data_IF_677130692318
#
_entry.id   IF_677130692318
#
_cell.length_a   1.000
_cell.length_b   1.000
_cell.length_c   1.000
_cell.angle_alpha   90.00
_cell.angle_beta   90.00
_cell.angle_gamma   90.00
#
_symmetry.space_group_name_H-M   'P 1'
#
loop_
_entity.id
_entity.type
_entity.pdbx_description
1 polymer ?
#
# COMPACT_ATOMS: atom_id res chain seq x y z
N UNK A 1 -6.57 30.41 10.56
CA UNK A 1 -6.33 29.53 9.34
C UNK A 1 -6.67 29.59 7.69
N UNK A 2 -6.03 29.81 6.74
CA UNK A 2 -7.05 29.22 5.62
C UNK A 2 -7.41 28.50 5.54
N UNK A 3 -8.21 27.60 4.99
CA UNK A 3 -8.72 25.94 5.24
C UNK A 3 -8.07 24.92 3.94
N UNK A 4 -7.36 25.67 3.96
CA UNK A 4 -6.26 25.09 2.55
C UNK A 4 -4.82 25.72 2.35
N UNK A 5 -4.12 25.74 3.20
CA UNK A 5 -2.70 26.50 3.30
C UNK A 5 -1.58 25.86 4.04
N UNK A 6 -0.82 24.83 3.95
CA UNK A 6 -0.02 24.48 5.02
C UNK A 6 0.87 25.98 5.85
N UNK A 7 1.10 25.42 6.92
CA UNK A 7 2.15 26.14 7.97
C UNK A 7 3.45 26.63 7.13
N UNK A 8 3.54 27.75 7.55
CA UNK A 8 5.40 27.64 7.08
C UNK A 8 6.46 27.26 7.06
N UNK A 9 6.58 26.32 8.72
CA UNK A 9 7.29 25.22 9.42
C UNK A 9 6.75 24.13 8.40
N UNK A 10 5.59 23.70 7.93
CA UNK A 10 5.25 22.78 7.05
C UNK A 10 5.73 22.63 5.67
N UNK A 11 5.67 23.84 4.98
CA UNK A 11 6.70 23.86 4.18
C UNK A 11 7.99 24.04 4.42
N UNK A 12 8.84 24.26 5.15
CA UNK A 12 10.24 24.57 5.44
C UNK A 12 10.32 22.92 5.27
N UNK A 13 9.90 22.30 6.36
CA UNK A 13 10.34 21.17 6.23
C UNK A 13 9.91 19.94 5.11
N UNK A 14 9.14 20.26 3.96
CA UNK A 14 8.43 19.84 2.45
C UNK A 14 10.32 19.80 2.36
N UNK A 15 10.38 21.55 1.99
CA UNK A 15 11.50 21.55 1.03
C UNK A 15 12.73 21.03 2.32
N UNK A 16 13.15 20.47 3.13
CA UNK A 16 14.24 19.61 3.94
C UNK A 16 14.34 18.77 3.14
N UNK A 17 12.83 17.98 3.38
CA UNK A 17 13.05 17.04 3.12
C UNK A 17 13.06 16.39 1.67
N UNK A 18 13.00 17.23 0.21
CA UNK A 18 13.01 16.74 -1.07
C UNK A 18 14.70 17.31 -1.05
N UNK A 19 15.43 18.45 -0.59
CA UNK A 19 16.49 18.12 -0.32
C UNK A 19 17.76 17.34 0.51
N UNK A 20 17.02 16.30 1.40
CA UNK A 20 17.43 15.21 1.94
C UNK A 20 17.26 14.35 1.10
N UNK A 21 16.47 13.98 0.04
CA UNK A 21 15.81 12.84 -0.70
C UNK A 21 16.68 12.79 -1.92
N UNK A 22 17.13 14.47 -2.50
CA UNK A 22 17.94 14.54 -3.39
C UNK A 22 19.47 14.01 -3.11
N UNK A 23 20.18 14.84 -2.28
CA UNK A 23 20.94 14.92 -2.25
C UNK A 23 21.70 13.47 -0.94
N UNK A 24 20.99 12.95 0.09
CA UNK A 24 21.49 11.74 0.36
C UNK A 24 20.91 10.33 0.16
N UNK A 25 19.45 10.56 -0.07
CA UNK A 25 18.54 9.05 -0.25
C UNK A 25 18.70 8.53 -1.32
N UNK A 26 18.95 9.62 -2.84
CA UNK A 26 18.96 9.96 -3.80
C UNK A 26 20.07 8.26 -4.35
N UNK A 27 21.60 8.88 -3.86
CA UNK A 27 22.96 8.27 -4.40
C UNK A 27 22.70 7.18 -3.76
N UNK A 28 21.77 6.19 -2.64
CA UNK A 28 22.18 5.25 -2.08
C UNK A 28 20.37 4.21 -2.40
N UNK A 29 19.72 5.01 -2.84
CA UNK A 29 18.25 4.13 -3.96
C UNK A 29 19.66 3.77 -4.90
N UNK A 30 20.50 4.65 -6.25
CA UNK A 30 21.23 4.27 -7.33
C UNK A 30 21.87 3.24 -7.35
N UNK A 31 22.59 2.57 -5.95
CA UNK A 31 23.09 1.86 -6.14
C UNK A 31 22.38 0.27 -5.57
N UNK A 32 21.02 0.16 -5.17
CA UNK A 32 20.14 -0.35 -5.21
C UNK A 32 20.02 -1.80 -6.52
N UNK A 33 19.62 -2.82 -6.03
CA UNK A 33 19.14 -3.52 -7.84
C UNK A 33 17.84 -3.40 -7.24
N UNK A 34 17.51 -3.32 -8.80
CA UNK A 34 16.19 -3.07 -9.16
C UNK A 34 15.58 -4.54 -8.34
N UNK A 35 14.16 -4.22 -7.85
CA UNK A 35 13.03 -5.60 -7.10
C UNK A 35 13.60 -5.98 -6.23
N UNK A 36 15.03 -5.77 -5.51
CA UNK A 36 15.55 -6.28 -4.32
C UNK A 36 15.10 -5.08 -3.24
N UNK A 37 15.13 -5.65 -1.69
CA UNK A 37 15.16 -4.53 -0.83
C UNK A 37 16.23 -4.00 -1.02
N UNK A 38 16.60 -2.47 -0.82
CA UNK A 38 17.44 -1.78 -0.59
C UNK A 38 17.82 -1.11 0.88
N UNK A 39 18.31 -2.47 1.80
CA UNK A 39 18.35 -2.34 3.39
C UNK A 39 19.60 -1.14 3.51
N UNK A 40 20.21 -0.49 3.16
CA UNK A 40 21.20 0.50 2.89
C UNK A 40 20.49 1.64 3.32
N UNK A 41 19.42 1.94 2.05
CA UNK A 41 18.64 3.18 1.97
C UNK A 41 17.43 2.97 3.46
N UNK A 42 16.58 2.03 3.73
CA UNK A 42 16.40 1.54 4.49
C UNK A 42 16.54 1.94 6.45
N UNK A 43 18.04 1.68 6.26
CA UNK A 43 18.79 1.96 7.53
C UNK A 43 18.93 3.59 7.27
N UNK A 44 19.66 4.28 6.38
CA UNK A 44 19.75 5.75 6.30
C UNK A 44 17.96 6.74 6.29
N UNK A 45 17.14 6.22 6.31
CA UNK A 45 15.74 6.37 6.58
C UNK A 45 15.34 6.41 7.86
N UNK A 46 15.97 5.20 8.54
CA UNK A 46 15.78 4.66 9.75
C UNK A 46 16.72 6.18 10.84
N UNK A 47 17.80 6.08 10.23
CA UNK A 47 19.17 6.95 10.68
C UNK A 47 18.70 8.72 10.82
N UNK A 48 17.80 8.77 10.25
CA UNK A 48 16.98 10.35 9.51
C UNK A 48 15.94 10.84 10.59
N UNK A 49 15.35 9.02 11.38
CA UNK A 49 14.41 9.57 12.02
C UNK A 49 12.93 9.48 11.18
N UNK A 50 13.44 9.35 9.87
CA UNK A 50 11.87 9.24 9.27
C UNK A 50 11.01 7.93 9.54
N UNK A 51 11.41 6.68 9.50
CA UNK A 51 10.67 5.68 9.97
C UNK A 51 9.96 5.63 11.40
N UNK A 52 10.64 6.55 12.14
CA UNK A 52 9.91 6.66 13.91
C UNK A 52 8.46 7.68 13.72
N UNK A 53 8.41 8.83 12.58
CA UNK A 53 7.21 9.02 12.16
C UNK A 53 6.52 8.50 11.96
N UNK A 54 6.54 7.71 11.06
CA UNK A 54 5.33 6.50 10.63
C UNK A 54 4.17 6.31 11.51
N UNK A 55 4.56 6.40 13.14
CA UNK A 55 4.21 5.91 14.30
C UNK A 55 4.01 6.80 15.53
N UNK A 56 4.20 7.64 14.84
CA UNK A 56 4.35 9.07 15.96
C UNK A 56 3.62 10.25 15.62
N UNK A 57 3.88 10.34 14.17
CA UNK A 57 3.28 11.85 13.34
C UNK A 57 1.31 11.29 12.95
N UNK A 58 0.83 12.28 12.00
CA UNK A 58 -0.58 12.40 11.82
C UNK A 58 -0.40 12.00 10.32
N UNK A 59 -1.81 11.59 9.53
CA UNK A 59 -1.67 11.28 8.28
C UNK A 59 -1.47 12.37 7.31
N UNK A 60 -1.41 14.16 7.64
CA UNK A 60 -1.13 14.85 7.54
C UNK A 60 0.64 15.00 6.79
N UNK A 61 1.53 14.75 8.23
CA UNK A 61 2.32 14.54 8.07
C UNK A 61 3.30 13.21 6.94
N UNK A 62 2.17 12.49 7.40
CA UNK A 62 2.49 11.15 6.50
C UNK A 62 2.31 11.08 5.03
N UNK A 63 1.68 12.37 4.41
CA UNK A 63 1.60 12.61 3.08
C UNK A 63 2.63 13.59 2.95
N UNK A 64 2.78 14.67 3.45
CA UNK A 64 4.05 15.66 2.99
C UNK A 64 5.20 14.61 3.13
N UNK A 65 5.49 14.15 4.06
CA UNK A 65 6.91 12.96 4.02
C UNK A 65 6.83 12.28 2.50
N UNK A 66 5.48 11.85 1.84
CA UNK A 66 5.79 10.46 0.90
C UNK A 66 5.30 11.70 -0.49
N UNK A 67 5.16 13.18 -0.38
CA UNK A 67 5.08 13.83 -1.44
C UNK A 67 6.16 14.17 -1.98
N UNK A 68 7.13 14.74 -0.74
CA UNK A 68 8.44 15.47 -0.66
C UNK A 68 9.03 14.36 -1.07
N UNK A 69 9.69 13.08 -0.63
CA UNK A 69 10.46 12.31 -0.53
C UNK A 69 10.11 11.58 -2.46
N UNK A 70 8.86 11.39 -2.78
CA UNK A 70 8.37 11.06 -4.25
C UNK A 70 8.79 12.06 -5.50
N UNK A 71 8.83 13.10 -5.24
CA UNK A 71 9.35 14.04 -5.75
C UNK A 71 10.74 14.20 -6.18
N UNK A 72 11.46 13.77 -5.37
CA UNK A 72 13.10 13.60 -5.34
C UNK A 72 13.82 12.30 -6.20
N UNK A 73 13.12 10.81 -4.96
CA UNK A 73 13.56 10.17 -4.98
C UNK A 73 12.30 8.73 -4.74
N UNK A 74 11.53 8.21 -5.99
CA UNK A 74 10.53 7.30 -5.89
C UNK A 74 10.57 6.22 -5.04
N UNK A 75 11.99 5.73 -5.10
CA UNK A 75 12.75 4.17 -4.39
C UNK A 75 12.79 4.55 -2.70
N UNK A 76 12.98 5.90 -2.16
CA UNK A 76 12.70 6.32 -0.95
C UNK A 76 12.10 6.74 -0.05
N UNK A 77 10.95 7.12 -1.13
CA UNK A 77 9.60 6.80 -0.74
C UNK A 77 9.08 5.67 -0.22
N UNK A 78 9.16 4.83 -1.65
CA UNK A 78 8.57 3.39 -1.45
C UNK A 78 9.20 2.56 -0.37
N UNK A 79 10.51 2.92 -0.11
CA UNK A 79 11.47 2.21 1.14
C UNK A 79 10.59 2.40 2.10
N UNK A 80 9.97 3.88 2.83
CA UNK A 80 9.70 4.16 3.86
C UNK A 80 7.92 3.97 3.93
N UNK A 81 7.20 3.81 2.92
CA UNK A 81 5.86 3.58 2.69
C UNK A 81 5.56 1.57 3.34
N UNK A 82 6.87 1.43 2.41
CA UNK A 82 6.20 -0.01 2.48
C UNK A 82 6.78 -0.75 3.97
N UNK A 83 7.91 -0.32 4.69
CA UNK A 83 8.28 0.00 6.34
C UNK A 83 6.68 0.33 7.07
N UNK A 84 6.35 1.61 6.74
CA UNK A 84 4.57 1.77 7.46
C UNK A 84 3.52 0.46 7.28
N UNK A 85 3.37 0.33 5.65
CA UNK A 85 1.93 -0.71 6.08
C UNK A 85 2.82 -1.58 6.14
N UNK A 86 3.33 -2.37 6.86
CA UNK A 86 4.01 -3.62 7.28
C UNK A 86 4.06 -3.32 8.61
N UNK A 87 4.41 -2.80 9.15
CA UNK A 87 4.81 -2.40 10.49
C UNK A 87 3.68 -1.85 11.32
N UNK A 88 2.51 -0.69 10.40
CA UNK A 88 1.31 -0.33 11.27
C UNK A 88 0.01 -1.16 11.81
N UNK A 89 -0.18 -2.49 11.60
CA UNK A 89 -0.36 -3.33 12.04
C UNK A 89 -0.28 -3.58 13.42
N UNK A 90 1.23 -4.04 13.29
CA UNK A 90 2.08 -4.02 14.70
C UNK A 90 1.54 -3.31 15.71
N UNK A 91 2.01 -1.86 15.49
CA UNK A 91 1.73 -0.19 15.99
C UNK A 91 0.34 -0.44 16.80
N UNK A 92 -0.47 -0.63 15.58
CA UNK A 92 -1.94 0.07 16.51
C UNK A 92 -2.47 -1.46 16.92
N UNK A 93 -2.56 -2.50 16.66
CA UNK A 93 -3.13 -3.78 17.19
C UNK A 93 -2.38 -4.72 17.53
N UNK A 94 -1.06 -4.80 17.74
CA UNK A 94 0.16 -5.67 18.36
C UNK A 94 -0.01 -5.49 20.20
N UNK A 95 0.48 -6.51 20.48
CA UNK A 95 0.65 -6.50 22.41
C UNK A 95 1.55 -5.90 22.99
N UNK A 96 2.02 -5.60 23.68
CA UNK A 96 2.84 -4.96 24.15
C UNK A 96 4.25 -5.74 24.12
N UNK A 97 4.30 -7.36 23.85
CA UNK A 97 5.60 -7.56 23.86
C UNK A 97 5.97 -7.76 21.83
N UNK A 98 5.14 -8.08 21.02
CA UNK A 98 4.87 -7.79 19.97
C UNK A 98 5.61 -6.00 19.31
N UNK A 99 5.32 -5.45 19.93
CA UNK A 99 5.67 -3.91 19.71
C UNK A 99 7.28 -3.33 20.26
N UNK A 100 7.25 -4.37 21.31
CA UNK A 100 9.05 -3.85 21.78
C UNK A 100 9.96 -5.26 21.00
N UNK A 101 9.23 -5.67 20.75
CA UNK A 101 10.33 -6.78 19.95
C UNK A 101 10.49 -6.08 18.20
N UNK A 102 9.50 -5.54 17.97
CA UNK A 102 9.78 -5.03 16.49
C UNK A 102 9.69 -4.00 16.01
N UNK A 103 9.10 -2.69 17.18
CA UNK A 103 8.59 -1.17 16.28
C UNK A 103 10.39 -0.50 16.77
N UNK A 104 10.92 -1.27 17.71
CA UNK A 104 12.85 -0.27 17.73
C UNK A 104 13.26 -0.97 16.35
N UNK A 105 13.10 -1.89 15.75
CA UNK A 105 14.39 -2.37 15.17
C UNK A 105 13.76 -2.01 13.60
N UNK A 106 12.04 -1.85 13.46
CA UNK A 106 11.73 -0.95 12.26
C UNK A 106 12.12 0.18 11.87
N UNK A 107 11.53 1.60 13.29
CA UNK A 107 12.07 3.16 13.41
C UNK A 107 13.69 2.93 13.20
N UNK A 108 14.31 1.85 13.30
CA UNK A 108 16.03 1.60 13.59
C UNK A 108 16.50 1.45 11.62
N UNK A 109 15.34 1.22 10.92
CA UNK A 109 16.14 0.50 9.57
C UNK A 109 16.53 -0.62 9.82
N UNK A 110 16.45 -1.40 10.89
CA UNK A 110 17.51 -2.40 10.80
C UNK A 110 16.01 -3.84 10.96
N UNK A 111 15.13 -3.94 10.53
CA UNK A 111 14.00 -5.15 10.12
C UNK A 111 13.22 -4.40 9.08
N UNK A 112 12.47 -5.18 8.19
CA UNK A 112 12.23 -5.03 6.76
C UNK A 112 10.58 -5.83 7.37
N UNK A 113 9.76 -5.06 7.16
CA UNK A 113 8.05 -5.19 7.52
C UNK A 113 7.64 -5.38 6.13
N UNK A 114 6.69 -6.36 6.27
CA UNK A 114 5.85 -6.77 5.20
C UNK A 114 4.38 -6.87 5.46
N UNK A 115 3.31 -6.20 4.73
CA UNK A 115 2.19 -6.63 4.51
C UNK A 115 1.45 -7.68 3.36
N UNK A 116 1.07 -8.88 4.14
CA UNK A 116 0.66 -9.94 3.17
C UNK A 116 -0.75 -10.24 3.05
N UNK A 117 -1.32 -9.19 2.28
CA UNK A 117 -2.63 -9.75 2.23
C UNK A 117 -3.23 -10.29 1.03
N UNK A 118 -2.83 -9.45 -0.04
CA UNK A 118 -3.30 -10.08 -1.54
C UNK A 118 -2.70 -11.45 -1.68
N UNK A 119 -3.80 -12.20 -2.80
CA UNK A 119 -3.63 -13.32 -3.40
C UNK A 119 -3.80 -13.47 -4.62
N UNK A 120 -3.62 -14.62 -5.13
CA UNK A 120 -3.42 -14.56 -6.77
C UNK A 120 -5.11 -14.65 -6.96
N UNK A 121 -5.88 -14.88 -6.61
CA UNK A 121 -7.17 -15.03 -6.70
C UNK A 121 -8.65 -13.80 -5.88
N UNK A 122 -7.41 -13.52 -5.00
CA UNK A 122 -8.17 -12.30 -4.03
C UNK A 122 -7.26 -11.00 -4.27
N UNK A 123 -7.51 -10.04 -5.12
CA UNK A 123 -6.89 -8.75 -5.17
C UNK A 123 -7.74 -7.69 -4.45
N UNK A 124 -8.56 -7.26 -5.43
CA UNK A 124 -9.49 -6.37 -5.23
C UNK A 124 -10.66 -6.89 -4.30
N UNK A 125 -11.23 -7.97 -4.37
CA UNK A 125 -11.90 -8.75 -3.41
C UNK A 125 -11.35 -9.52 -2.34
N UNK A 126 -10.07 -8.70 -1.32
CA UNK A 126 -9.84 -8.81 -0.31
C UNK A 126 -10.11 -9.81 0.68
N UNK A 127 -11.53 -9.93 0.82
CA UNK A 127 -12.50 -10.64 2.16
C UNK A 127 -12.89 -11.51 1.73
N UNK A 128 -12.45 -12.18 0.23
CA UNK A 128 -12.55 -13.14 -0.57
C UNK A 128 -11.03 -14.24 -0.51
N UNK A 129 -10.08 -14.00 0.16
CA UNK A 129 -9.16 -14.58 0.66
C UNK A 129 -9.53 -15.89 1.05
N UNK A 130 -8.09 -16.89 0.22
CA UNK A 130 -8.63 -18.05 0.52
C UNK A 130 -7.00 -18.97 1.44
N UNK A 131 -6.08 -18.27 1.88
CA UNK A 131 -5.00 -18.48 2.92
C UNK A 131 -5.66 -19.31 3.93
N UNK A 132 -5.16 -20.29 4.57
CA UNK A 132 -6.25 -21.26 5.47
C UNK A 132 -5.30 -20.95 6.83
N UNK A 133 -5.70 -20.72 7.95
CA UNK A 133 -5.22 -21.12 9.04
C UNK A 133 -5.98 -22.08 10.13
N UNK A 134 -5.74 -23.22 9.69
CA UNK A 134 -6.49 -24.44 10.35
C UNK A 134 -5.77 -25.12 12.00
N UNK A 135 -6.83 -25.10 12.70
CA UNK A 135 -6.77 -25.35 13.99
C UNK A 135 -5.38 -26.59 14.37
N UNK A 136 -4.01 -26.37 14.96
CA UNK A 136 -3.11 -27.18 14.91
C UNK A 136 -3.49 -28.14 16.46
N UNK A 137 -4.01 -29.54 16.41
CA UNK A 137 -3.92 -29.95 17.64
C UNK A 137 -3.05 -30.36 18.57
N UNK A 138 -1.57 -30.23 18.26
CA UNK A 138 -1.00 -30.60 18.33
C UNK A 138 -0.27 -31.94 18.49
N UNK A 139 0.92 -32.57 18.40
CA UNK A 139 0.91 -33.96 18.41
C UNK A 139 0.11 -34.88 19.50
N UNK A 140 -1.04 -35.07 18.77
CA UNK A 140 -2.21 -36.46 19.80
C UNK A 140 -0.94 -37.74 19.92
N UNK A 141 -0.71 -38.43 21.16
CA UNK A 141 -0.14 -39.14 21.68
C UNK A 141 -0.92 -40.42 20.86
N UNK A 142 -0.73 -40.80 19.34
CA UNK A 142 -1.50 -41.75 18.35
C UNK A 142 -0.20 -42.62 17.74
N UNK A 143 -0.63 -44.04 18.45
CA UNK A 143 0.67 -44.87 17.45
C UNK A 143 0.47 -45.44 16.09
N UNK A 144 1.52 -45.73 15.85
CA UNK A 144 1.37 -45.79 14.32
C UNK A 144 0.57 -46.82 13.59
N UNK A 145 -0.73 -46.11 12.49
CA UNK A 145 -1.62 -46.95 11.93
C UNK A 145 -2.03 -45.65 11.31
N UNK A 146 -1.41 -45.98 10.05
CA UNK A 146 -2.40 -45.40 8.60
C UNK A 146 -1.57 -44.02 7.96
N UNK A 147 -0.22 -45.13 7.38
CA UNK A 147 0.15 -44.54 6.04
C UNK A 147 -0.17 -45.35 4.82
N UNK A 148 -1.11 -45.41 4.55
CA UNK A 148 -1.56 -45.87 3.25
C UNK A 148 -2.59 -45.07 2.32
N UNK A 149 -2.43 -44.69 1.10
CA UNK A 149 -3.17 -44.48 0.13
C UNK A 149 -4.07 -42.83 0.05
N UNK A 150 -3.14 -42.01 -0.77
CA UNK A 150 -4.18 -41.43 -1.51
C UNK A 150 -2.80 -40.47 -2.61
N UNK A 151 -2.64 -41.56 -3.75
CA UNK A 151 -2.13 -40.86 -4.72
C UNK A 151 -3.16 -39.46 -5.55
N UNK A 152 -3.02 -38.56 -5.85
CA UNK A 152 -3.75 -37.69 -6.83
C UNK A 152 -4.22 -37.98 -8.13
N UNK A 153 -5.47 -38.17 -8.88
CA UNK A 153 -6.00 -38.91 -9.84
C UNK A 153 -5.89 -37.44 -10.10
N UNK A 154 -5.45 -37.16 -12.23
CA UNK A 154 -5.00 -36.27 -12.97
C UNK A 154 -6.59 -36.32 -13.30
N UNK A 155 -7.00 -35.00 -13.72
CA UNK A 155 -8.72 -35.07 -14.14
C UNK A 155 -8.55 -34.28 -15.61
N UNK A 156 -8.72 -34.52 -16.56
CA UNK A 156 -8.42 -33.48 -17.75
C UNK A 156 -9.49 -32.37 -17.96
N UNK A 157 -8.56 -31.90 -18.86
CA UNK A 157 -8.88 -30.42 -19.50
C UNK A 157 -10.19 -30.50 -19.68
N UNK A 158 -10.95 -29.52 -19.95
CA UNK A 158 -12.49 -29.02 -20.48
C UNK A 158 -12.35 -28.15 -20.45
N UNK A 159 -12.79 -27.53 -22.03
CA UNK A 159 -12.18 -26.11 -22.87
C UNK A 159 -13.34 -25.79 -22.96
N UNK A 160 -14.32 -24.96 -21.75
CA UNK A 160 -15.74 -24.29 -21.92
C UNK A 160 -15.52 -22.94 -21.93
N UNK A 161 -16.15 -22.09 -22.85
CA UNK A 161 -15.97 -21.18 -23.52
C UNK A 161 -15.87 -19.75 -22.36
N UNK A 162 -15.40 -18.72 -22.40
CA UNK A 162 -15.75 -17.73 -21.64
C UNK A 162 -16.40 -16.51 -21.85
N UNK A 163 -17.80 -16.84 -21.28
CA UNK A 163 -18.43 -15.58 -20.83
C UNK A 163 -18.35 -14.96 -20.58
N UNK A 164 -18.73 -13.11 -20.33
CA UNK A 164 -18.51 -11.87 -20.04
C UNK A 164 -18.98 -12.06 -18.30
N UNK A 165 -17.65 -12.06 -17.41
CA UNK A 165 -17.77 -11.91 -15.83
C UNK A 165 -17.60 -11.34 -15.26
N UNK A 166 -17.40 -10.21 -15.93
CA UNK A 166 -16.11 -9.24 -15.65
C UNK A 166 -16.64 -8.07 -14.69
N UNK A 167 -17.88 -7.65 -14.97
CA UNK A 167 -19.17 -6.06 -14.36
C UNK A 167 -19.12 -7.16 -13.23
N UNK A 168 -19.75 -8.35 -12.50
CA UNK A 168 -20.09 -9.05 -11.91
C UNK A 168 -19.44 -9.47 -10.61
N UNK A 169 -17.94 -9.34 -10.93
CA UNK A 169 -16.78 -9.35 -10.29
C UNK A 169 -16.44 -8.12 -9.03
N UNK A 170 -16.18 -7.60 -9.83
CA UNK A 170 -15.65 -6.04 -9.88
C UNK A 170 -16.97 -5.38 -8.78
N UNK A 171 -18.16 -5.51 -8.75
CA UNK A 171 -19.31 -5.10 -8.11
C UNK A 171 -19.07 -5.74 -6.76
N UNK A 172 -19.02 -7.22 -6.77
CA UNK A 172 -18.95 -8.32 -5.25
C UNK A 172 -17.93 -7.74 -4.91
N UNK A 173 -16.23 -7.52 -5.37
CA UNK A 173 -15.58 -6.89 -4.63
C UNK A 173 -16.03 -5.80 -3.73
N UNK A 174 -16.23 -4.27 -4.91
CA UNK A 174 -16.39 -3.00 -4.17
C UNK A 174 -17.51 -3.43 -2.56
N UNK A 175 -18.27 -4.41 -2.42
CA UNK A 175 -19.22 -5.00 -1.96
C UNK A 175 -18.61 -5.16 -0.89
N UNK A 176 -17.90 -6.30 -0.61
CA UNK A 176 -17.13 -6.66 0.23
C UNK A 176 -16.39 -6.08 0.98
N UNK A 177 -15.32 -5.01 0.62
CA UNK A 177 -14.57 -3.88 1.15
C UNK A 177 -15.37 -2.86 1.79
N UNK A 178 -16.72 -2.71 1.07
CA UNK A 178 -17.53 -1.71 1.48
C UNK A 178 -18.36 -1.99 2.91
N UNK A 179 -18.49 -3.25 2.79
CA UNK A 179 -19.26 -3.76 4.25
C UNK A 179 -18.83 -3.89 5.36
N UNK A 180 -16.86 -4.20 5.45
CA UNK A 180 -16.43 -4.33 6.52
C UNK A 180 -15.62 -2.41 6.99
N UNK A 181 -15.70 -1.83 6.17
CA UNK A 181 -15.48 -0.28 6.34
C UNK A 181 -16.71 0.58 7.08
N UNK A 182 -18.03 0.51 6.45
CA UNK A 182 -19.47 0.81 7.28
C UNK A 182 -19.09 0.85 8.88
N UNK A 183 -18.65 -0.21 9.22
CA UNK A 183 -18.97 -0.53 11.01
C UNK A 183 -18.54 -0.69 12.35
N UNK A 184 -17.56 0.03 12.21
CA UNK A 184 -17.06 1.07 13.14
C UNK A 184 -15.48 2.24 12.65
N UNK A 185 -15.71 3.14 13.65
CA UNK A 185 -14.56 4.53 13.45
C UNK A 185 -13.26 3.50 13.76
N UNK A 186 -12.14 3.93 13.51
CA UNK A 186 -10.80 3.94 14.52
C UNK A 186 -10.60 3.81 16.02
N UNK A 187 -10.16 2.46 16.00
CA UNK A 187 -9.69 1.75 17.16
C UNK A 187 -9.28 2.80 18.34
N UNK A 188 -10.48 3.37 19.78
CA UNK A 188 -9.06 3.77 20.24
C UNK A 188 -7.71 3.98 20.89
N UNK A 189 -7.01 4.48 20.39
CA UNK A 189 -4.95 4.81 20.97
C UNK A 189 -5.50 4.06 22.33
N UNK A 190 -5.10 2.58 22.65
CA UNK A 190 -5.20 2.36 24.10
C UNK A 190 -6.90 1.32 24.69
N UNK A 191 -7.28 0.76 23.80
CA UNK A 191 -8.38 0.21 24.14
C UNK A 191 -7.86 -1.05 24.17
N UNK A 192 -7.90 -1.41 25.55
CA UNK A 192 -7.72 -2.59 26.15
C UNK A 192 -7.93 -4.03 25.51
N UNK A 193 -7.24 -4.65 25.07
CA UNK A 193 -8.08 -6.16 24.08
C UNK A 193 -8.79 -6.53 24.97
N UNK A 194 -10.05 -6.70 24.69
CA UNK A 194 -10.85 -7.95 25.28
C UNK A 194 -10.24 -9.12 25.10
N UNK A 195 -10.70 -9.98 26.17
CA UNK A 195 -10.15 -11.56 26.31
C UNK A 195 -10.19 -12.67 25.16
N UNK A 196 -9.45 -13.32 24.64
CA UNK A 196 -9.46 -13.66 23.43
C UNK A 196 -11.06 -14.44 23.49
N UNK A 197 -11.71 -14.75 23.05
CA UNK A 197 -12.42 -16.15 22.75
C UNK A 197 -12.09 -17.04 23.17
N UNK A 198 -12.88 -18.35 23.55
CA UNK A 198 -12.38 -19.74 23.43
C UNK A 198 -11.77 -20.36 22.15
N UNK A 199 -11.11 -19.93 21.45
CA UNK A 199 -10.47 -20.45 20.06
C UNK A 199 -9.00 -21.08 20.75
N UNK A 200 -8.79 -22.31 19.13
CA UNK A 200 -7.21 -23.03 19.36
C UNK A 200 -6.33 -21.54 19.62
N UNK A 201 -5.44 -22.09 20.56
CA UNK A 201 -4.31 -21.69 20.88
C UNK A 201 -3.38 -21.74 19.88
N UNK A 202 -3.07 -22.63 18.59
CA UNK A 202 -2.38 -22.72 17.78
C UNK A 202 -2.86 -22.96 16.40
N UNK A 203 -2.25 -22.33 14.94
CA UNK A 203 -3.11 -23.06 13.46
C UNK A 203 -1.91 -23.14 13.27
N UNK A 204 -2.11 -23.83 11.88
CA UNK A 204 -1.19 -23.79 11.10
C UNK A 204 -2.00 -23.08 9.77
N UNK A 205 -0.40 -22.44 8.92
CA UNK A 205 -0.99 -21.19 7.39
C UNK A 205 -1.02 -21.75 6.29
N UNK A 206 -1.47 -22.24 6.01
CA UNK A 206 -1.43 -23.37 4.53
C UNK A 206 -2.11 -22.16 3.17
N UNK A 207 -1.26 -22.12 2.16
CA UNK A 207 -1.64 -21.27 1.09
C UNK A 207 -1.06 -20.55 0.36
N UNK A 208 -1.15 -19.72 -0.46
CA UNK A 208 0.17 -18.48 -0.93
C UNK A 208 -0.38 -17.14 -0.75
N UNK A 209 0.13 -16.30 -0.84
CA UNK A 209 0.08 -14.58 -1.06
C UNK A 209 1.18 -14.35 -2.36
N UNK A 210 0.81 -13.23 -2.63
CA UNK A 210 0.63 -12.67 -4.44
C UNK A 210 0.99 -11.23 -4.36
N UNK A 211 2.06 -10.61 -4.99
CA UNK A 211 2.65 -9.08 -4.75
C UNK A 211 2.49 -8.75 -3.44
N UNK A 212 3.10 -8.82 -2.96
CA UNK A 212 3.12 -9.02 -1.30
C UNK A 212 4.84 -7.70 -1.57
N UNK A 213 4.57 -6.50 -1.08
CA UNK A 213 6.19 -5.80 -1.09
C UNK A 213 6.93 -6.24 0.09
N UNK A 214 8.25 -6.01 -0.54
CA UNK A 214 9.61 -6.58 0.42
C UNK A 214 9.50 -7.88 1.13
N UNK A 215 8.67 -8.94 -0.28
CA UNK A 215 8.99 -10.36 -0.23
C UNK A 215 10.30 -10.63 -1.06
N UNK A 216 10.78 -11.59 -1.08
CA UNK A 216 11.03 -12.97 -0.30
C UNK A 216 11.91 -12.19 1.01
N UNK A 217 12.21 -11.03 1.31
CA UNK A 217 13.44 -10.03 2.29
C UNK A 217 12.99 -9.78 3.12
N UNK A 218 11.53 -9.35 3.66
CA UNK A 218 11.04 -9.19 4.87
C UNK A 218 11.82 -9.89 5.96
N UNK A 219 12.23 -9.20 7.40
CA UNK A 219 11.88 -10.05 8.80
C UNK A 219 10.90 -10.24 9.03
N UNK A 220 10.24 -9.93 8.64
CA UNK A 220 8.19 -9.94 9.03
C UNK A 220 7.42 -9.96 8.20
N UNK A 221 6.32 -10.76 8.32
CA UNK A 221 5.22 -10.62 7.52
C UNK A 221 4.26 -10.18 8.41
N UNK A 222 2.78 -9.11 8.37
CA UNK A 222 1.62 -9.12 8.41
C UNK A 222 0.95 -10.21 7.62
N UNK A 223 0.64 -10.95 8.16
CA UNK A 223 -0.28 -12.20 7.45
C UNK A 223 -1.86 -12.33 7.65
N UNK A 224 -2.83 -12.14 6.73
CA UNK A 224 -3.98 -12.42 6.72
C UNK A 224 -4.58 -13.49 6.29
N UNK A 225 -5.28 -14.18 7.09
CA UNK A 225 -5.63 -15.96 6.93
C UNK A 225 -7.40 -15.98 7.47
N UNK A 226 -7.74 -17.16 6.74
CA UNK A 226 -8.88 -17.38 7.16
C UNK A 226 -9.07 -18.52 8.30
N UNK A 227 -9.61 -17.89 9.05
CA UNK A 227 -9.34 -18.78 10.75
C UNK A 227 -11.04 -19.49 10.97
N UNK A 228 -12.02 -18.70 9.71
CA UNK A 228 -13.21 -19.59 10.08
C UNK A 228 -14.40 -19.11 8.73
N UNK A 229 -14.21 -20.82 8.45
CA UNK A 229 -15.09 -20.82 6.98
C UNK A 229 -16.27 -19.99 6.75
N UNK A 230 -16.78 -19.46 5.53
CA UNK A 230 -17.91 -18.90 5.15
C UNK A 230 -18.74 -17.79 5.99
N UNK A 231 -17.80 -17.22 6.73
CA UNK A 231 -17.91 -16.15 7.65
C UNK A 231 -17.55 -14.61 6.56
N UNK A 232 -17.16 -14.97 5.88
CA UNK A 232 -16.70 -13.42 5.17
C UNK A 232 -15.35 -12.78 5.75
N UNK A 233 -15.70 -11.45 5.60
CA UNK A 233 -14.50 -10.48 6.61
C UNK A 233 -14.19 -10.87 7.46
N UNK A 234 -15.61 -11.49 8.44
CA UNK A 234 -15.55 -12.17 9.81
C UNK A 234 -14.44 -13.00 10.21
N UNK A 235 -14.46 -13.81 9.13
CA UNK A 235 -13.43 -15.27 9.36
C UNK A 235 -12.11 -14.97 9.14
N UNK A 236 -11.67 -13.28 8.34
CA UNK A 236 -10.40 -13.38 8.79
C UNK A 236 -9.84 -13.00 10.07
N UNK A 237 -8.18 -13.57 10.24
CA UNK A 237 -7.53 -13.33 11.06
C UNK A 237 -5.84 -12.55 10.73
N UNK A 238 -5.85 -11.29 11.81
CA UNK A 238 -4.57 -10.83 11.62
C UNK A 238 -2.67 -11.94 11.89
N UNK A 239 -1.84 -12.52 11.40
CA UNK A 239 -0.60 -12.82 12.46
C UNK A 239 0.62 -11.60 11.67
N UNK A 240 1.40 -11.67 13.02
CA UNK A 240 2.37 -11.30 12.69
C UNK A 240 3.24 -12.85 12.69
N UNK A 241 4.04 -12.52 11.27
CA UNK A 241 4.71 -13.99 11.00
C UNK A 241 6.12 -13.86 10.69
N UNK A 242 6.92 -14.23 11.59
CA UNK A 242 8.60 -13.87 11.62
C UNK A 242 9.06 -14.37 10.03
N UNK A 243 10.01 -14.06 9.24
CA UNK A 243 10.56 -14.61 7.97
C UNK A 243 11.12 -16.19 8.12
N UNK A 244 11.85 -16.58 9.20
CA UNK A 244 12.28 -17.77 9.58
C UNK A 244 11.24 -18.96 10.09
N UNK A 245 10.20 -18.65 10.20
CA UNK A 245 9.26 -19.90 10.29
C UNK A 245 9.03 -20.57 9.86
N UNK A 246 9.34 -22.03 9.88
CA UNK A 246 9.62 -23.48 8.91
C UNK A 246 8.09 -23.50 8.45
N UNK A 247 8.16 -23.89 7.01
CA UNK A 247 7.20 -23.78 5.70
C UNK A 247 6.76 -22.79 5.20
N UNK A 248 7.68 -21.65 5.46
CA UNK A 248 7.37 -20.18 4.83
C UNK A 248 8.33 -20.24 3.81
N UNK A 249 8.29 -19.80 2.22
CA UNK A 249 9.38 -19.96 1.64
C UNK A 249 8.39 -18.84 0.34
N UNK A 250 9.14 -18.05 -0.51
CA UNK A 250 9.42 -17.39 -1.30
C UNK A 250 10.25 -16.50 -2.54
N UNK A 251 9.21 -16.19 -3.11
CA UNK A 251 10.38 -15.65 -4.59
C UNK A 251 9.85 -14.42 -4.84
N UNK A 252 10.90 -13.24 -5.51
CA UNK A 252 10.59 -12.23 -5.92
C UNK A 252 9.93 -12.14 -7.35
N UNK A 253 9.30 -11.14 -7.69
CA UNK A 253 8.39 -10.83 -8.91
C UNK A 253 9.31 -9.71 -9.25
N UNK A 254 9.20 -10.30 -11.19
CA UNK A 254 9.62 -8.99 -11.94
C UNK A 254 8.80 -8.47 -12.36
N UNK A 255 8.01 -7.14 -12.18
CA UNK A 255 7.41 -6.08 -12.23
C UNK A 255 7.57 -4.57 -13.32
N UNK A 256 6.78 -4.05 -13.57
CA UNK A 256 6.97 -3.43 -14.47
C UNK A 256 8.24 -2.05 -13.54
N UNK A 257 7.52 -1.45 -12.22
CA UNK A 257 8.21 -0.78 -11.65
C UNK A 257 9.21 -1.41 -10.72
N UNK A 258 10.37 -1.12 -10.33
CA UNK A 258 11.32 -2.07 -9.80
C UNK A 258 11.29 -1.63 -8.59
N UNK A 259 10.08 -2.30 -7.69
CA UNK A 259 10.15 -2.25 -6.57
C UNK A 259 9.84 -3.65 -6.12
N UNK A 260 10.76 -4.09 -4.75
CA UNK A 260 10.67 -5.14 -3.72
C UNK A 260 9.46 -5.46 -4.10
N UNK A 261 8.96 -6.82 -4.62
CA UNK A 261 7.66 -7.66 -4.48
C UNK A 261 8.37 -8.95 -4.93
N UNK A 262 7.34 -9.90 -3.83
CA UNK A 262 7.19 -11.33 -4.54
C UNK A 262 5.78 -12.24 -4.06
N UNK A 263 5.91 -13.14 -4.14
CA UNK A 263 5.24 -14.29 -3.57
C UNK A 263 5.56 -15.20 -2.91
N UNK A 264 4.81 -15.47 -1.78
CA UNK A 264 4.96 -16.06 -0.29
C UNK A 264 4.22 -17.57 -0.50
N UNK A 265 4.65 -18.73 -0.40
CA UNK A 265 4.06 -19.93 -0.29
C UNK A 265 3.90 -20.49 1.71
N UNK A 266 2.72 -21.07 1.85
CA UNK A 266 2.85 -21.13 3.24
C UNK A 266 1.88 -22.44 2.99
N UNK A 267 3.43 -23.52 3.97
CA UNK A 267 3.44 -25.20 3.97
C UNK A 267 2.89 -25.39 5.65
N UNK A 268 2.11 -25.44 6.09
CA UNK A 268 1.82 -25.91 7.24
C UNK A 268 2.21 -25.02 8.13
N UNK A 269 2.80 -23.56 8.01
CA UNK A 269 3.45 -22.75 8.51
C UNK A 269 2.72 -22.73 10.01
N UNK A 270 3.42 -22.90 11.37
CA UNK A 270 2.96 -22.72 12.58
C UNK A 270 3.01 -20.90 13.29
N UNK A 271 1.44 -21.10 13.60
CA UNK A 271 1.70 -19.65 14.58
C UNK A 271 0.59 -20.13 15.54
N UNK A 272 0.94 -19.34 17.00
CA UNK A 272 -0.08 -19.19 18.12
C UNK A 272 -0.87 -17.87 18.28
N UNK A 273 -1.39 -17.76 19.26
CA UNK A 273 -1.72 -16.41 20.08
C UNK A 273 -1.17 -15.65 20.15
N UNK A 274 -0.09 -15.57 20.44
CA UNK A 274 0.63 -15.39 20.42
C UNK A 274 1.14 -14.04 19.33
N UNK A 275 1.09 -14.74 18.25
CA UNK A 275 0.96 -14.32 16.53
C UNK A 275 0.05 -13.14 16.67
N UNK A 276 -1.31 -13.69 17.06
CA UNK A 276 -2.56 -12.50 16.66
C UNK A 276 -2.06 -11.05 16.77
N UNK A 277 -2.16 -10.52 15.48
CA UNK A 277 -2.97 -9.57 15.51
C UNK A 277 -4.38 -8.32 16.03
N UNK A 278 -5.04 -8.16 17.25
CA UNK A 278 -6.26 -7.38 17.30
C UNK A 278 -7.40 -8.71 17.80
N UNK A 279 -6.98 -9.73 17.40
CA UNK A 279 -7.74 -10.74 18.05
C UNK A 279 -8.28 -11.41 16.77
N UNK A 280 -8.29 -12.63 17.14
CA UNK A 280 -9.43 -13.53 16.41
C UNK A 280 -10.49 -13.29 15.22
N UNK A 281 -10.73 -13.61 13.98
CA UNK A 281 -11.79 -12.67 13.58
C UNK A 281 -11.81 -11.42 13.16
N UNK A 282 -10.64 -10.55 13.79
CA UNK A 282 -10.87 -9.15 13.52
C UNK A 282 -9.70 -8.70 12.40
N UNK A 283 -9.31 -9.68 11.55
CA UNK A 283 -8.21 -9.15 11.07
C UNK A 283 -8.28 -8.48 9.71
N UNK A 284 -9.49 -8.65 9.46
CA UNK A 284 -10.08 -7.65 7.96
C UNK A 284 -10.37 -6.07 8.45
N UNK A 285 -10.65 -5.92 9.87
CA UNK A 285 -10.25 -4.45 10.50
C UNK A 285 -9.09 -3.93 10.65
N UNK A 286 -8.26 -4.97 10.83
CA UNK A 286 -6.85 -4.55 10.80
C UNK A 286 -6.28 -3.96 9.71
N UNK A 287 -6.50 -4.99 8.67
CA UNK A 287 -6.45 -4.23 6.76
C UNK A 287 -7.12 -2.89 6.67
N UNK A 288 -7.99 -3.06 6.79
CA UNK A 288 -8.99 -1.55 6.70
C UNK A 288 -8.68 -0.34 7.40
N UNK A 289 -8.23 -0.49 8.72
CA UNK A 289 -7.76 0.86 9.31
C UNK A 289 -6.71 0.94 9.21
N UNK A 290 -4.88 -0.16 8.64
CA UNK A 290 -4.30 0.44 7.88
C UNK A 290 -4.66 1.51 6.93
N UNK A 291 -5.28 0.29 5.74
CA UNK A 291 -5.29 0.70 4.83
C UNK A 291 -6.42 2.62 4.36
N UNK A 292 -6.98 2.65 5.17
CA UNK A 292 -7.93 4.00 5.47
C UNK A 292 -6.93 5.17 5.73
N UNK A 293 -5.57 4.61 6.72
CA UNK A 293 -4.57 5.66 6.82
C UNK A 293 -3.49 5.69 5.80
N UNK A 294 -3.04 4.86 4.96
CA UNK A 294 -2.55 5.01 3.75
C UNK A 294 -2.85 5.12 2.84
N UNK A 295 -4.17 5.10 2.30
CA UNK A 295 -4.86 5.69 1.15
C UNK A 295 -4.30 7.07 0.70
N UNK A 296 -4.82 7.95 1.43
CA UNK A 296 -4.51 9.51 1.23
C UNK A 296 -3.14 9.64 0.59
N UNK A 297 -1.84 8.62 1.54
CA UNK A 297 -0.49 9.02 1.47
C UNK A 297 -0.30 8.51 -0.09
N UNK A 298 -0.76 7.45 -0.33
CA UNK A 298 -0.60 7.11 -1.83
C UNK A 298 -1.03 7.91 -3.13
N UNK A 299 -2.00 8.75 -2.85
CA UNK A 299 -2.35 10.10 -3.61
C UNK A 299 -1.22 11.10 -3.14
N UNK A 300 -0.69 11.18 -1.93
CA UNK A 300 0.64 12.16 -1.66
C UNK A 300 1.64 11.55 -2.44
N UNK A 301 2.29 10.38 -2.63
CA UNK A 301 2.99 9.55 -3.46
C UNK A 301 2.67 9.67 -4.81
N UNK A 302 1.77 10.33 -5.73
CA UNK A 302 1.19 10.17 -6.96
C UNK A 302 1.29 11.95 -7.14
N UNK A 303 1.09 13.05 -6.38
CA UNK A 303 1.34 13.66 -6.40
C UNK A 303 2.97 14.44 -6.09
N UNK A 304 3.50 13.84 -5.57
CA UNK A 304 4.69 14.45 -5.66
C UNK A 304 5.57 13.74 -7.19
N UNK A 305 5.28 12.60 -7.56
CA UNK A 305 5.53 12.10 -9.35
C UNK A 305 5.00 13.26 -9.96
N UNK A 306 3.82 13.29 -9.80
CA UNK A 306 3.12 14.63 -10.93
C UNK A 306 3.93 16.15 -10.83
N UNK A 307 4.44 16.37 -9.72
CA UNK A 307 5.44 17.60 -9.74
C UNK A 307 5.89 17.31 -10.53
N UNK A 308 6.82 16.53 -9.72
CA UNK A 308 8.50 16.19 -10.89
C UNK A 308 8.36 16.28 -11.88
N UNK A 309 7.22 15.91 -12.47
CA UNK A 309 6.94 15.46 -13.99
C UNK A 309 6.39 17.13 -14.58
N UNK A 310 5.85 17.61 -13.82
CA UNK A 310 5.48 19.12 -14.36
C UNK A 310 6.97 20.35 -14.32
N UNK A 311 7.49 20.03 -13.15
CA UNK A 311 8.67 21.03 -13.13
C UNK A 311 9.75 20.54 -14.05
N UNK A 312 9.71 19.30 -14.42
CA UNK A 312 10.59 18.74 -15.59
C UNK A 312 10.09 19.14 -16.91
N UNK A 313 9.12 19.33 -16.90
CA UNK A 313 8.16 19.98 -18.49
C UNK A 313 8.32 21.62 -18.58
N UNK A 314 7.93 22.32 -17.17
CA UNK A 314 8.24 23.57 -17.42
C UNK A 314 9.65 24.22 -17.80
N UNK A 315 10.66 23.29 -17.14
CA UNK A 315 12.08 23.64 -17.50
C UNK A 315 12.48 23.18 -19.18
N UNK A 316 11.81 22.21 -19.50
CA UNK A 316 11.98 21.62 -20.72
C UNK A 316 11.37 22.29 -21.70
N UNK A 317 10.11 22.84 -21.95
CA UNK A 317 9.75 23.44 -22.91
C UNK A 317 10.24 25.84 -22.80
N UNK A 318 10.01 25.70 -21.73
CA UNK A 318 11.10 27.30 -21.56
C UNK A 318 12.21 27.33 -22.17
N UNK A 319 13.36 26.14 -22.28
CA UNK A 319 14.49 25.65 -23.17
C UNK A 319 14.54 25.39 -24.47
N UNK A 320 13.49 24.57 -24.90
CA UNK A 320 13.22 23.90 -26.21
C UNK A 320 13.34 25.01 -27.29
N UNK A 321 14.04 25.31 -28.42
CA UNK A 321 13.55 25.45 -29.55
C UNK A 321 12.87 24.78 -30.71
N UNK A 322 12.13 25.44 -31.00
CA UNK A 322 11.18 24.18 -31.89
C UNK A 322 10.19 25.87 -32.90
N UNK A 323 10.04 25.40 -34.40
CA UNK A 323 9.26 26.32 -34.85
C UNK A 323 9.08 27.88 -34.79
N UNK A 324 10.61 28.12 -34.79
CA UNK A 324 10.66 29.63 -34.71
C UNK A 324 10.40 30.25 -33.26
N UNK A 325 10.56 29.50 -32.22
CA UNK A 325 10.05 30.12 -30.99
C UNK A 325 10.59 29.17 -29.68
N UNK A 326 9.97 29.05 -28.33
CA UNK A 326 10.20 28.44 -27.31
C UNK A 326 9.02 27.46 -27.58
N UNK A 327 9.08 26.40 -27.12
CA UNK A 327 7.94 25.44 -26.87
C UNK A 327 6.83 25.74 -26.36
N UNK A 328 6.96 26.96 -24.93
CA UNK A 328 6.36 27.23 -24.50
C UNK A 328 5.59 28.16 -24.62
N UNK A 329 5.77 28.67 -25.79
CA UNK A 329 5.30 30.27 -26.61
C UNK A 329 4.03 29.31 -27.68
N UNK A 330 3.84 28.05 -27.84
CA UNK A 330 2.81 27.47 -28.69
C UNK A 330 1.74 27.19 -27.20
N UNK A 331 0.65 27.97 -28.02
CA UNK A 331 -0.87 27.66 -27.58
C UNK A 331 -1.24 26.43 -26.59
N UNK A 332 -1.14 25.77 -27.59
CA UNK A 332 -1.52 24.01 -27.58
C UNK A 332 -0.38 23.36 -26.32
N UNK A 333 0.81 23.88 -26.31
CA UNK A 333 1.78 23.50 -25.43
C UNK A 333 1.54 24.21 -23.45
N UNK A 334 1.06 25.78 -23.92
CA UNK A 334 0.82 26.53 -22.74
C UNK A 334 0.22 26.14 -22.11
N UNK A 335 -1.63 25.44 -23.07
CA UNK A 335 -2.70 24.96 -22.14
C UNK A 335 -2.57 23.20 -21.65
N UNK A 336 -1.61 22.74 -22.09
CA UNK A 336 -1.19 21.25 -21.54
C UNK A 336 -0.52 21.80 -20.38
N UNK A 337 0.28 22.29 -20.37
CA UNK A 337 0.82 22.78 -19.14
C UNK A 337 0.17 23.26 -17.99
N UNK A 338 -0.68 24.22 -18.33
CA UNK A 338 -1.59 24.72 -17.33
C UNK A 338 -2.79 23.41 -16.83
N UNK A 339 -3.66 22.92 -17.50
CA UNK A 339 -3.91 21.84 -17.03
C UNK A 339 -3.50 20.71 -16.25
N UNK A 340 -1.97 20.33 -16.50
CA UNK A 340 -1.17 19.90 -15.60
C UNK A 340 -0.86 20.56 -14.27
N UNK A 341 -0.88 21.65 -14.17
CA UNK A 341 -0.68 22.31 -12.91
C UNK A 341 -2.00 22.15 -12.46
N UNK A 342 -3.00 22.71 -12.68
CA UNK A 342 -4.45 22.30 -12.32
C UNK A 342 -4.89 21.26 -11.78
N UNK A 343 -4.55 20.34 -12.15
CA UNK A 343 -4.73 18.93 -11.73
C UNK A 343 -3.88 17.99 -10.65
N UNK A 344 -2.60 19.13 -10.57
CA UNK A 344 -2.01 18.67 -9.92
C UNK A 344 -1.96 19.31 -8.24
N UNK A 345 -2.43 20.25 -8.38
CA UNK A 345 -2.90 21.43 -7.26
C UNK A 345 -4.15 20.64 -6.19
N UNK A 346 -5.12 20.67 -7.63
CA UNK A 346 -6.59 19.74 -7.21
C UNK A 346 -6.23 18.46 -6.40
N UNK A 347 -5.61 17.73 -6.89
CA UNK A 347 -5.37 16.59 -6.28
C UNK A 347 -4.66 16.66 -4.62
N UNK A 348 -3.27 17.77 -4.57
CA UNK A 348 -2.88 17.93 -4.35
C UNK A 348 -3.84 18.50 -2.45
N UNK A 349 -4.72 19.18 -2.56
CA UNK A 349 -5.50 19.93 -1.62
C UNK A 349 -6.84 18.63 -1.69
N UNK A 350 -7.06 17.91 -2.40
CA UNK A 350 -7.67 16.45 -1.78
C UNK A 350 -7.37 16.11 -0.99
N UNK A 351 -5.97 15.26 -1.12
CA UNK A 351 -4.96 14.59 -0.59
C UNK A 351 -4.71 15.19 1.08
N UNK A 352 -4.58 16.52 1.00
CA UNK A 352 -4.21 16.88 2.33
C UNK A 352 -5.36 17.33 3.75
N UNK A 353 -6.84 17.83 2.72
CA UNK A 353 -7.93 17.28 3.05
C UNK A 353 -8.74 16.38 3.78
N UNK A 354 -8.26 15.04 2.95
CA UNK A 354 -8.32 13.96 3.66
C UNK A 354 -7.54 13.50 4.42
N UNK A 355 -6.27 13.45 4.22
CA UNK A 355 -4.96 13.53 5.68
C UNK A 355 -5.75 14.20 7.02
N UNK A 356 -6.11 15.36 6.70
CA UNK A 356 -6.55 16.37 8.33
C UNK A 356 -7.63 15.71 8.67
N UNK A 357 -8.99 15.72 7.45
CA UNK A 357 -10.10 14.44 8.05
C UNK A 357 -9.61 13.35 9.26
N UNK A 358 -8.47 12.30 8.54
CA UNK A 358 -8.21 11.14 9.25
C UNK A 358 -8.21 11.70 10.63
N UNK A 359 -7.03 12.56 10.66
CA UNK A 359 -6.42 13.32 11.94
C UNK A 359 -6.95 13.83 12.62
N UNK A 360 -8.19 14.25 11.99
CA UNK A 360 -9.54 14.80 12.87
C UNK A 360 -10.44 13.86 13.06
N UNK A 361 -10.38 12.48 13.09
CA UNK A 361 -11.18 11.40 12.99
C UNK A 361 -12.64 11.57 12.62
N UNK A 362 -12.90 12.27 11.37
CA UNK A 362 -13.77 12.74 10.92
C UNK A 362 -14.84 11.04 10.40
N UNK A 363 -15.96 11.42 10.13
CA UNK A 363 -16.68 9.78 9.93
C UNK A 363 -16.76 9.88 8.77
N UNK A 364 -16.38 11.12 7.88
CA UNK A 364 -16.15 10.77 6.12
C UNK A 364 -14.79 10.34 6.02
N UNK A 365 -13.74 10.35 6.58
CA UNK A 365 -12.29 9.26 6.30
C UNK A 365 -12.45 8.65 5.00
N UNK A 366 -13.38 7.19 5.19
CA UNK A 366 -13.45 6.08 3.94
C UNK A 366 -13.32 6.90 2.83
N UNK A 367 -14.66 7.97 2.66
CA UNK A 367 -14.92 8.90 1.42
C UNK A 367 -13.88 9.34 1.12
N UNK A 368 -13.44 10.49 1.91
CA UNK A 368 -12.59 11.60 1.69
C UNK A 368 -11.32 10.48 1.31
N UNK A 369 -10.52 9.27 2.26
CA UNK A 369 -9.62 8.77 1.77
C UNK A 369 -9.33 8.05 0.10
N UNK A 370 -10.75 7.84 -0.72
CA UNK A 370 -11.12 7.04 -1.44
C UNK A 370 -10.82 8.25 -2.85
N UNK A 371 -11.53 9.14 -2.53
CA UNK A 371 -11.64 10.38 -3.07
C UNK A 371 -10.33 10.99 -3.71
N UNK A 372 -9.52 11.09 -2.50
CA UNK A 372 -8.01 11.53 -2.55
C UNK A 372 -7.38 10.85 -3.77
N UNK A 373 -7.28 9.43 -2.81
CA UNK A 373 -6.31 8.59 -3.61
C UNK A 373 -6.76 8.17 -5.34
N UNK A 374 -8.05 8.23 -5.45
CA UNK A 374 -8.31 7.61 -6.77
C UNK A 374 -8.22 9.32 -7.99
N UNK A 375 -8.05 10.88 -7.33
CA UNK A 375 -8.28 11.54 -8.19
C UNK A 375 -6.27 11.80 -8.20
N UNK A 376 -5.89 11.58 -6.92
CA UNK A 376 -4.18 11.86 -7.30
C UNK A 376 -3.69 10.77 -8.25
N UNK A 377 -3.99 9.27 -8.45
CA UNK A 377 -3.29 8.71 -8.95
C UNK A 377 -3.90 8.57 -10.49
N UNK A 378 -5.22 8.78 -11.29
CA UNK A 378 -5.63 9.28 -11.95
C UNK A 378 -4.48 10.40 -12.69
N UNK A 379 -4.45 11.42 -12.26
CA UNK A 379 -3.89 12.79 -12.43
C UNK A 379 -2.18 12.08 -12.41
N UNK A 380 -1.94 11.61 -11.50
CA UNK A 380 -0.42 11.15 -11.81
C UNK A 380 0.49 10.76 -13.34
N UNK A 381 -0.70 9.79 -13.53
CA UNK A 381 -0.71 9.10 -14.79
C UNK A 381 -0.84 10.01 -15.88
N UNK A 382 -2.11 10.87 -15.65
CA UNK A 382 -2.25 12.05 -17.02
C UNK A 382 -1.29 12.99 -17.13
N UNK A 383 -0.81 13.64 -16.33
CA UNK A 383 0.69 14.53 -15.95
C UNK A 383 1.96 13.74 -16.59
N UNK A 384 2.38 12.66 -16.19
CA UNK A 384 3.70 11.95 -16.30
C UNK A 384 3.25 11.57 -17.85
N UNK A 385 2.05 11.15 -18.68
CA UNK A 385 1.99 10.96 -19.47
C UNK A 385 1.84 12.31 -20.70
N UNK A 386 1.49 13.52 -20.35
CA UNK A 386 1.62 14.67 -20.87
C UNK A 386 2.78 15.07 -20.73
N UNK A 387 3.85 14.80 -19.92
CA UNK A 387 4.95 15.11 -20.01
C UNK A 387 5.87 14.47 -20.76
N UNK A 388 5.75 12.98 -20.87
CA UNK A 388 6.77 12.58 -21.45
C UNK A 388 6.28 12.68 -23.23
N UNK A 389 4.99 13.45 -23.66
CA UNK A 389 4.75 13.68 -24.98
C UNK A 389 4.96 14.93 -25.14
N UNK A 390 5.14 15.88 -24.28
CA UNK A 390 5.97 17.03 -24.14
C UNK A 390 7.28 17.23 -24.87
N UNK A 391 7.91 16.36 -23.62
CA UNK A 391 9.75 16.09 -23.82
C UNK A 391 10.20 15.44 -25.28
N UNK A 392 8.93 14.30 -25.88
CA UNK A 392 9.15 13.46 -27.01
C UNK A 392 10.48 12.76 -26.72
N UNK A 393 10.95 11.81 -27.86
CA UNK A 393 11.83 10.43 -27.87
C UNK A 393 12.37 11.01 -26.77
N UNK A 394 12.88 11.63 -26.01
CA UNK A 394 14.14 11.96 -24.81
C UNK A 394 13.43 10.94 -23.89
N UNK A 395 12.07 11.21 -23.72
CA UNK A 395 11.28 10.91 -22.30
C UNK A 395 11.57 9.00 -22.46
N UNK A 396 11.92 8.72 -23.13
CA UNK A 396 11.52 7.11 -23.75
C UNK A 396 13.14 6.70 -23.76
N UNK A 397 14.17 6.97 -23.20
CA UNK A 397 15.42 7.00 -23.06
C UNK A 397 15.67 6.44 -21.70
N UNK A 398 16.12 4.92 -21.20
CA UNK A 398 16.20 4.62 -19.98
C UNK A 398 17.04 5.26 -19.29
N UNK A 399 17.52 5.66 -17.80
CA UNK A 399 17.14 6.54 -16.96
C UNK A 399 17.20 8.32 -17.04
N UNK A 400 16.06 8.11 -18.08
CA UNK A 400 15.45 9.59 -17.86
C UNK A 400 14.46 10.02 -17.02
N UNK A 401 14.38 10.84 -16.36
CA UNK A 401 13.40 11.11 -14.87
C UNK A 401 12.05 10.23 -15.66
N UNK A 402 11.71 11.24 -16.84
CA UNK A 402 10.19 10.73 -17.21
C UNK A 402 9.77 9.12 -17.38
N UNK A 403 11.15 8.54 -17.91
CA UNK A 403 10.99 7.38 -18.19
C UNK A 403 10.10 5.95 -17.00
N UNK A 404 11.22 6.66 -16.38
CA UNK A 404 11.04 6.12 -14.87
C UNK A 404 10.07 6.37 -14.05
N UNK A 405 9.62 7.94 -13.82
CA UNK A 405 7.87 8.09 -13.62
C UNK A 405 6.71 7.56 -14.17
N UNK A 406 6.94 7.10 -15.48
CA UNK A 406 6.56 6.57 -16.69
C UNK A 406 5.69 5.24 -16.27
N UNK A 407 6.58 4.52 -15.62
CA UNK A 407 6.54 3.01 -15.23
C UNK A 407 5.64 2.95 -13.84
N UNK A 408 6.57 4.21 -12.76
CA UNK A 408 5.82 4.42 -11.33
C UNK A 408 4.41 4.63 -10.93
N UNK A 409 3.94 5.62 -12.09
CA UNK A 409 2.72 6.18 -11.75
C UNK A 409 1.37 4.98 -12.65
N UNK A 410 1.70 4.18 -13.16
CA UNK A 410 0.74 2.78 -13.36
C UNK A 410 0.45 2.33 -12.31
N UNK A 411 1.08 1.87 -11.11
CA UNK A 411 0.92 1.00 -9.89
C UNK A 411 0.14 0.86 -9.21
N UNK A 412 0.03 2.54 -8.36
CA UNK A 412 -0.66 3.43 -7.87
C UNK A 412 -2.55 3.36 -8.11
N UNK A 413 -2.38 2.88 -9.58
CA UNK A 413 -3.84 3.00 -9.75
C UNK A 413 -4.53 1.47 -9.26
N UNK A 414 -3.75 0.84 -9.28
CA UNK A 414 -4.25 -0.68 -9.00
C UNK A 414 -4.06 -1.15 -7.80
N UNK A 415 -3.03 -0.93 -6.66
CA UNK A 415 -2.82 -1.19 -5.87
C UNK A 415 -3.09 -0.63 -4.61
N UNK A 416 -3.51 -1.08 -3.11
CA UNK A 416 -4.53 -0.44 -1.96
C UNK A 416 -6.19 -0.17 -2.22
N UNK A 417 -6.38 -0.63 -3.32
CA UNK A 417 -7.92 -0.84 -4.03
C UNK A 417 -7.75 -0.07 -5.15
N UNK A 418 -8.27 -0.81 -6.00
CA UNK A 418 -7.93 -0.04 -7.61
C UNK A 418 -8.50 1.29 -8.02
N UNK A 419 -8.51 1.46 -9.14
CA UNK A 419 -9.47 2.88 -9.21
C UNK A 419 -10.86 2.57 -9.35
N UNK A 420 -11.57 1.14 -9.91
CA UNK A 420 -13.41 0.80 -9.63
C UNK A 420 -13.59 0.35 -8.42
N UNK A 421 -12.49 0.05 -7.36
CA UNK A 421 -12.77 -0.18 -5.86
C UNK A 421 -12.91 1.37 -5.28
N UNK A 422 -12.06 2.32 -5.59
CA UNK A 422 -12.34 3.23 -4.91
C UNK A 422 -13.33 4.15 -5.23
N UNK A 423 -14.32 4.35 -6.65
CA UNK A 423 -15.80 4.69 -7.31
C UNK A 423 -16.35 4.19 -6.88
N UNK A 424 -16.42 2.40 -6.17
CA UNK A 424 -17.51 1.85 -5.06
C UNK A 424 -17.52 2.18 -3.95
N UNK A 425 -16.42 2.59 -3.24
CA UNK A 425 -16.82 3.05 -2.03
C UNK A 425 -17.02 4.70 -1.55
N UNK A 426 -16.87 5.57 -3.12
CA UNK A 426 -17.11 7.05 -2.92
C UNK A 426 -18.83 6.61 -3.51
N UNK A 427 -19.22 5.99 -4.20
CA UNK A 427 -20.72 6.02 -4.17
C UNK A 427 -21.39 5.43 -3.45
N UNK A 428 -21.37 3.99 -2.66
CA UNK A 428 -21.68 3.78 -1.32
C UNK A 428 -21.65 4.60 -0.59
N UNK A 429 -20.95 5.23 0.16
CA UNK A 429 -21.01 6.44 1.10
C UNK A 429 -21.85 7.36 0.80
N UNK A 430 -21.95 7.90 -0.48
CA UNK A 430 -22.74 9.03 -0.71
C UNK A 430 -24.38 8.43 -1.07
N UNK A 431 -25.02 7.32 -1.13
CA UNK A 431 -26.21 6.37 -0.96
C UNK A 431 -26.11 5.97 0.55
N UNK A 432 -25.16 5.61 1.42
CA UNK A 432 -25.77 5.37 2.66
C UNK A 432 -25.87 6.39 3.56
N UNK A 433 -25.44 7.67 3.34
CA UNK A 433 -25.81 9.18 4.02
C UNK A 433 -27.29 10.11 3.19
N UNK A 434 -27.69 9.36 1.91
CA UNK A 434 -29.36 10.01 1.47
C UNK A 434 -30.10 8.96 2.01
N UNK A 435 -29.97 7.68 2.43
CA UNK A 435 -30.70 6.94 3.13
C UNK A 435 -30.91 6.89 4.69
N UNK A 436 -29.90 7.72 4.90
CA UNK A 436 -29.56 8.14 7.00
C UNK A 436 -30.61 9.46 7.46
N UNK A 437 -31.11 10.31 6.16
CA UNK A 437 -31.53 11.75 6.16
C UNK A 437 -33.28 11.22 5.81
#
# INVERSE_FOLDING_TARGET
MTAFSLEPAQLAWCAELRALAAERLRPLADKGEPGRVNRALVAELGGLGLLGRLFTSGALDLCLMRESLAYACTEAETALALQGLGAHPVHAYGTRAQRARWLPRVTAGTAIAAFALSEPGAGSDAASLQLRAEPDAGPQGGGPADRAARAPRAEGADTGSQGDRSSGVVARAARAEVDAVSCEGRAPQGAALAAAPDGPARWRLTGAKCWISNAPEADFYTVFARTTPDAGARGVTAFLVPADRPGLTGRGLDMLSPHPIGALDFDAVPVTADDVLGGPGRGFRVAMGTLNLFRPSVGAFAVGMAQAALDATLAHTAGRDAFGGRLKDLQAVAHQVAEMALRTEAARLMVHAAASAYDADDPDVPRRSAMAKLLATETAQYVVDAAVQLHGARALQRGHLLEHLYREVRAPRIYEGASEVQRGIIAKELYARQEAR
#
